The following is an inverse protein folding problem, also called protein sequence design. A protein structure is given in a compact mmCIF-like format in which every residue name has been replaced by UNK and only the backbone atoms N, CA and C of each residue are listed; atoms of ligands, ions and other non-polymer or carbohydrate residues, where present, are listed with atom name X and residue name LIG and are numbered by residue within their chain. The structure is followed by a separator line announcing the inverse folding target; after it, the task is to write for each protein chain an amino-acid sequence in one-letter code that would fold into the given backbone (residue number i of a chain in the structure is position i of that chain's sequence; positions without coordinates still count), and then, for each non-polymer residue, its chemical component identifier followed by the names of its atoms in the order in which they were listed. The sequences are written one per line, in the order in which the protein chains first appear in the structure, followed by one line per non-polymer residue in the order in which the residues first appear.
data_IF_355285357000
#
_entry.id   IF_355285357000
#
_cell.length_a   1.000
_cell.length_b   1.000
_cell.length_c   1.000
_cell.angle_alpha   90.00
_cell.angle_beta   90.00
_cell.angle_gamma   90.00
#
_symmetry.space_group_name_H-M   'P 1'
#
loop_
_entity.id
_entity.type
_entity.pdbx_description
1 polymer ?
#
# COMPACT_ATOMS: atom_id res chain seq x y z
N UNK A 1 -20.78 -4.28 -10.25
CA UNK A 1 -19.59 -5.19 -10.70
C UNK A 1 -19.66 -6.28 -9.96
N UNK A 2 -18.98 -7.26 -10.86
CA UNK A 2 -18.84 -8.46 -10.44
C UNK A 2 -18.05 -8.28 -8.97
N UNK A 3 -18.85 -8.81 -7.73
CA UNK A 3 -17.58 -9.17 -6.26
C UNK A 3 -16.67 -9.36 -6.18
N UNK A 4 -15.50 -9.28 -6.42
CA UNK A 4 -14.01 -9.52 -6.19
C UNK A 4 -13.64 -9.92 -5.28
N UNK A 5 -13.27 -11.51 -4.97
CA UNK A 5 -13.24 -11.67 -3.58
C UNK A 5 -12.31 -10.91 -2.86
N UNK A 6 -10.96 -9.86 -3.80
CA UNK A 6 -10.30 -8.65 -3.51
C UNK A 6 -10.93 -7.78 -3.16
N UNK A 7 -10.58 -6.98 -2.18
CA UNK A 7 -11.04 -5.69 -2.03
C UNK A 7 -9.97 -4.46 -2.70
N UNK A 8 -8.78 -4.93 -3.35
CA UNK A 8 -7.95 -3.69 -3.60
C UNK A 8 -6.57 -4.64 -4.76
N UNK A 9 -6.01 -3.42 -5.63
CA UNK A 9 -5.07 -4.64 -6.25
C UNK A 9 -3.90 -5.14 -5.41
N UNK A 10 -3.89 -4.55 -4.49
CA UNK A 10 -2.53 -5.16 -3.71
C UNK A 10 -3.28 -6.69 -2.98
N UNK A 11 -4.05 -6.70 -2.79
CA UNK A 11 -4.58 -8.09 -2.35
C UNK A 11 -4.87 -9.23 -3.81
N UNK A 12 -5.07 -8.29 -5.03
CA UNK A 12 -4.61 -9.14 -6.42
C UNK A 12 -3.32 -9.57 -6.42
N UNK A 13 -2.27 -8.76 -6.35
CA UNK A 13 -0.47 -8.90 -6.34
C UNK A 13 -0.09 -10.05 -5.54
N UNK A 14 -0.80 -9.78 -4.01
CA UNK A 14 -0.45 -10.86 -3.07
C UNK A 14 -0.88 -12.28 -3.21
N UNK A 15 -1.78 -12.75 -3.95
CA UNK A 15 -2.41 -13.83 -4.05
C UNK A 15 -1.45 -14.32 -5.77
N UNK A 16 -1.57 -12.90 -6.64
CA UNK A 16 -0.95 -13.52 -7.87
C UNK A 16 0.25 -12.86 -8.77
N UNK A 17 1.17 -12.78 -7.94
CA UNK A 17 2.17 -11.87 -7.95
C UNK A 17 2.59 -11.72 -9.77
N UNK A 18 2.12 -12.53 -10.84
CA UNK A 18 2.12 -12.46 -12.19
C UNK A 18 1.60 -11.29 -12.70
N UNK A 19 0.12 -10.88 -11.83
CA UNK A 19 -0.20 -9.86 -12.13
C UNK A 19 -0.07 -8.54 -12.21
N UNK A 20 1.31 -9.01 -11.86
CA UNK A 20 2.09 -7.23 -11.87
C UNK A 20 2.42 -7.11 -13.39
N UNK A 21 2.73 -8.43 -14.52
CA UNK A 21 3.03 -7.95 -15.85
C UNK A 21 1.37 -7.52 -16.54
N UNK A 22 0.51 -7.86 -15.96
CA UNK A 22 -0.73 -7.70 -16.99
C UNK A 22 -0.95 -5.92 -16.24
N UNK A 23 -0.42 -5.45 -14.74
CA UNK A 23 -0.71 -4.00 -14.62
C UNK A 23 0.24 -3.47 -15.59
N UNK A 24 1.33 -3.65 -15.83
CA UNK A 24 2.65 -3.36 -16.22
C UNK A 24 1.73 -2.64 -17.95
N UNK A 25 1.47 -3.84 -18.55
CA UNK A 25 0.82 -4.04 -19.54
C UNK A 25 -0.90 -2.65 -20.07
N UNK A 26 -1.55 -2.67 -19.18
CA UNK A 26 -2.17 -1.44 -19.20
C UNK A 26 -1.89 -0.07 -18.62
N UNK A 27 -0.59 0.01 -18.19
CA UNK A 27 0.03 0.87 -17.60
C UNK A 27 0.37 1.19 -16.28
N UNK A 28 -0.11 0.56 -15.16
CA UNK A 28 0.28 0.15 -14.00
C UNK A 28 1.11 -0.12 -13.57
N UNK A 29 1.94 1.06 -13.52
CA UNK A 29 3.29 0.06 -13.13
C UNK A 29 3.69 0.27 -11.84
N UNK A 30 4.12 -1.01 -11.36
CA UNK A 30 4.59 -1.16 -9.90
C UNK A 30 6.34 -1.21 -9.65
N UNK A 31 6.91 -0.91 -9.15
CA UNK A 31 7.87 -1.27 -8.74
C UNK A 31 8.16 -1.93 -7.33
N UNK A 32 9.48 -2.40 -6.99
CA UNK A 32 9.52 -2.74 -5.53
C UNK A 32 9.49 -1.74 -4.51
N UNK A 33 9.82 -0.56 -4.84
CA UNK A 33 9.57 0.66 -3.99
C UNK A 33 7.87 0.39 -3.63
N UNK A 34 7.03 0.31 -4.26
CA UNK A 34 5.54 0.82 -4.30
C UNK A 34 5.24 -0.54 -3.95
N UNK A 35 5.53 -1.85 -3.66
CA UNK A 35 5.71 -3.29 -2.79
C UNK A 35 6.08 -2.54 -1.40
N UNK A 36 6.80 -2.19 -1.34
CA UNK A 36 7.77 -1.96 0.14
C UNK A 36 6.71 -0.60 0.55
N UNK A 37 5.78 0.13 0.18
CA UNK A 37 5.43 1.25 0.53
C UNK A 37 3.86 0.96 0.55
N UNK A 38 2.75 0.11 -0.06
CA UNK A 38 1.81 -0.09 -0.34
C UNK A 38 1.85 -1.20 0.66
N UNK A 39 2.37 -2.33 0.98
CA UNK A 39 1.78 -3.62 1.44
C UNK A 39 2.71 -4.06 2.41
N UNK A 40 3.50 -2.97 3.28
CA UNK A 40 4.39 -3.12 4.15
C UNK A 40 3.39 -2.63 5.26
N UNK A 41 3.59 -2.83 6.62
CA UNK A 41 3.57 -2.71 8.09
C UNK A 41 3.93 -0.82 8.00
N UNK A 42 3.37 0.01 8.54
CA UNK A 42 3.76 1.12 8.53
C UNK A 42 5.44 1.56 8.60
N UNK A 43 5.42 1.13 9.77
CA UNK A 43 6.85 1.43 10.13
C UNK A 43 8.21 0.90 9.32
N UNK A 44 7.68 -0.11 8.45
CA UNK A 44 8.59 -0.47 7.77
C UNK A 44 8.56 0.68 6.24
N UNK A 45 7.24 0.72 5.60
CA UNK A 45 7.00 1.90 4.97
C UNK A 45 7.95 3.16 5.80
N UNK A 46 8.06 3.33 6.66
CA UNK A 46 8.80 4.71 7.21
C UNK A 46 10.18 4.34 6.81
N UNK A 47 10.55 3.27 7.00
CA UNK A 47 12.09 2.77 7.40
C UNK A 47 12.68 2.82 5.80
N UNK A 48 11.97 2.55 5.02
CA UNK A 48 12.80 2.77 3.54
C UNK A 48 12.68 3.40 2.57
N UNK A 49 11.48 4.43 3.27
CA UNK A 49 11.66 6.19 2.70
C UNK A 49 12.48 6.90 3.76
N UNK A 50 13.09 6.50 4.68
CA UNK A 50 13.86 7.44 5.59
C UNK A 50 12.92 8.77 6.04
N UNK A 51 11.72 8.04 6.42
CA UNK A 51 10.92 9.28 7.14
C UNK A 51 11.93 10.04 8.45
N UNK A 52 12.16 11.73 8.76
CA UNK A 52 13.39 11.78 10.05
C UNK A 52 12.56 11.21 10.85
N UNK A 53 10.95 11.45 11.42
CA UNK A 53 10.43 11.65 12.36
C UNK A 53 9.40 10.30 12.27
N UNK A 54 9.44 8.65 12.41
CA UNK A 54 8.74 7.61 12.00
C UNK A 54 7.66 7.65 13.10
N UNK A 55 7.71 8.17 14.55
CA UNK A 55 6.66 8.09 15.31
C UNK A 55 5.80 9.73 15.25
N UNK A 56 6.08 10.61 14.73
CA UNK A 56 5.01 11.78 14.41
C UNK A 56 4.54 11.32 13.30
N UNK A 57 5.03 10.48 12.43
CA UNK A 57 4.48 9.61 11.26
C UNK A 57 3.34 9.39 11.46
N UNK A 58 3.13 8.09 12.22
CA UNK A 58 2.39 7.14 12.71
C UNK A 58 1.18 8.02 13.45
N UNK A 59 1.79 8.98 14.69
CA UNK A 59 0.60 9.35 15.41
C UNK A 59 -0.28 10.31 14.51
N UNK A 60 0.22 11.24 13.32
CA UNK A 60 -0.35 12.11 12.31
C UNK A 60 -1.62 10.59 11.54
N UNK A 61 -0.96 9.95 11.53
CA UNK A 61 -1.81 8.95 10.19
C UNK A 61 -2.78 8.15 11.37
N UNK A 62 -2.44 8.03 12.67
CA UNK A 62 -3.61 7.49 13.63
C UNK A 62 -5.15 8.78 13.99
N UNK A 63 -4.60 9.63 14.08
CA UNK A 63 -5.65 10.67 14.27
C UNK A 63 -6.32 11.24 13.13
N UNK A 64 -5.53 10.91 11.73
CA UNK A 64 -6.28 11.16 10.18
C UNK A 64 -7.11 10.00 10.38
N UNK A 65 -7.03 8.64 10.57
CA UNK A 65 -7.76 7.78 10.64
C UNK A 65 -9.18 7.82 11.78
N UNK A 66 -8.68 8.01 12.76
CA UNK A 66 -10.35 8.76 13.63
C UNK A 66 -10.87 9.00 13.12
N UNK A 67 -10.04 10.49 12.66
CA UNK A 67 -11.17 11.44 12.62
C UNK A 67 -12.25 11.24 10.98
N UNK A 68 -11.81 10.02 10.71
CA UNK A 68 -12.85 9.57 9.57
C UNK A 68 -13.92 8.45 10.25
N UNK A 69 -14.04 8.09 11.02
CA UNK A 69 -14.61 6.92 12.14
C UNK A 69 -15.68 7.99 12.92
N UNK A 70 -15.89 9.39 12.71
CA UNK A 70 -16.50 9.94 13.88
C UNK A 70 -17.51 10.50 13.09
#
# INVERSE_FOLDING_TARGET
MPETKFRDLGDVIRAYPEAVELLHKHGIHTCSGCYITFFSEFEKAAAFHAVPDTKKFINDLKEFLESRES
#
